data_IF_144055335037
#
_entry.id   IF_144055335037
#
_cell.length_a   1.000
_cell.length_b   1.000
_cell.length_c   1.000
_cell.angle_alpha   90.00
_cell.angle_beta   90.00
_cell.angle_gamma   90.00
#
_symmetry.space_group_name_H-M   'P 1'
#
loop_
_entity.id
_entity.type
_entity.pdbx_description
1 polymer ?
#
# COMPACT_ATOMS: atom_id res chain seq x y z
N UNK A 1 -12.46 -4.33 6.42
CA UNK A 1 -11.52 -4.91 5.91
C UNK A 1 -10.15 -4.70 5.66
N UNK A 2 -9.08 -4.74 5.91
CA UNK A 2 -7.58 -4.45 5.67
C UNK A 2 -6.89 -4.64 5.03
N UNK A 3 -6.56 -3.86 3.75
CA UNK A 3 -5.89 -4.41 2.43
C UNK A 3 -4.58 -3.72 1.98
N UNK A 4 -3.25 -5.14 2.15
CA UNK A 4 -2.50 -4.10 1.79
C UNK A 4 -2.13 -3.91 0.05
N UNK A 5 -1.64 -3.09 -0.30
CA UNK A 5 -1.37 -2.87 -2.29
C UNK A 5 0.09 -2.78 -1.47
N UNK A 6 1.16 -3.63 -2.40
CA UNK A 6 1.75 -3.38 -2.80
C UNK A 6 2.00 -2.35 -4.65
N UNK A 7 3.42 -1.69 -4.48
CA UNK A 7 3.99 -1.40 -5.79
C UNK A 7 3.01 -0.24 -6.34
N UNK A 8 2.51 1.07 -5.03
CA UNK A 8 1.57 1.89 -5.28
C UNK A 8 1.96 3.33 -6.36
N UNK A 9 3.54 2.99 -5.89
CA UNK A 9 4.00 4.02 -6.83
C UNK A 9 3.94 4.06 -8.42
N UNK A 10 3.49 2.97 -8.52
CA UNK A 10 3.03 2.79 -10.11
C UNK A 10 1.51 2.91 -10.27
N UNK A 11 1.13 3.33 -11.59
CA UNK A 11 -0.23 3.55 -11.89
C UNK A 11 -1.60 2.62 -11.48
N UNK A 12 -1.07 0.93 -11.51
CA UNK A 12 -2.50 0.28 -10.90
C UNK A 12 -2.02 0.63 -9.47
N UNK A 13 -1.15 0.37 -8.96
CA UNK A 13 -1.27 0.23 -7.45
C UNK A 13 -2.12 1.94 -7.20
N UNK A 14 -1.50 2.76 -7.81
CA UNK A 14 -2.54 4.03 -7.42
C UNK A 14 -3.88 3.80 -7.45
N UNK A 15 -4.55 3.25 -8.44
CA UNK A 15 -5.83 3.23 -9.08
C UNK A 15 -6.63 2.17 -7.83
N UNK A 16 -6.16 0.92 -7.58
CA UNK A 16 -6.66 -0.15 -6.68
C UNK A 16 -6.57 0.88 -5.46
N UNK A 17 -5.60 0.98 -4.42
CA UNK A 17 -5.89 2.37 -3.51
C UNK A 17 -6.88 3.26 -3.61
N UNK A 18 -7.39 4.15 -4.37
CA UNK A 18 -8.23 4.97 -5.19
C UNK A 18 -9.45 3.89 -5.15
N UNK A 19 -9.48 3.13 -5.58
CA UNK A 19 -10.82 1.75 -5.82
C UNK A 19 -11.27 1.35 -4.05
N UNK A 20 -10.33 1.30 -3.27
CA UNK A 20 -10.68 0.74 -2.10
C UNK A 20 -11.06 1.68 -1.54
N UNK A 21 -10.66 2.97 -1.47
CA UNK A 21 -11.32 4.15 -0.67
C UNK A 21 -12.60 3.98 -1.34
N UNK A 22 -12.82 4.21 -2.33
CA UNK A 22 -14.49 4.66 -3.19
C UNK A 22 -15.30 3.41 -2.90
N UNK A 23 -14.63 2.00 -2.18
CA UNK A 23 -15.60 1.30 -1.43
C UNK A 23 -15.63 1.05 -0.01
N UNK A 24 -14.96 2.14 0.50
CA UNK A 24 -15.02 2.20 2.20
C UNK A 24 -14.25 1.14 2.69
N UNK A 25 -13.24 0.32 2.24
CA UNK A 25 -12.32 -0.16 2.61
C UNK A 25 -11.03 0.49 3.16
N UNK A 26 -10.00 -0.20 4.43
CA UNK A 26 -8.95 0.54 4.75
C UNK A 26 -7.91 -0.18 3.75
N UNK A 27 -7.66 0.60 3.22
CA UNK A 27 -6.01 0.92 2.70
C UNK A 27 -4.92 0.97 2.81
N UNK A 28 -3.50 0.17 2.96
CA UNK A 28 -2.15 0.78 3.26
C UNK A 28 -1.01 0.44 2.09
N UNK A 29 -1.01 1.38 1.57
CA UNK A 29 -0.04 1.66 0.30
C UNK A 29 1.10 0.94 0.69
N UNK A 30 2.05 0.57 0.19
CA UNK A 30 3.19 0.26 -0.16
C UNK A 30 4.20 0.12 -1.35
N UNK A 31 5.32 0.30 -1.54
CA UNK A 31 6.97 0.06 -2.13
C UNK A 31 8.18 0.20 -1.25
N UNK A 32 9.09 0.07 -2.38
CA UNK A 32 10.27 -0.29 -1.82
C UNK A 32 10.85 0.85 -1.48
N UNK A 33 10.14 2.40 -1.51
CA UNK A 33 11.19 3.50 -1.09
C UNK A 33 10.60 3.44 0.16
N UNK A 34 11.03 4.49 0.94
CA UNK A 34 10.73 5.05 2.28
C UNK A 34 9.56 5.89 2.49
N UNK A 35 9.56 6.64 1.48
CA UNK A 35 8.27 7.47 1.30
C UNK A 35 7.53 6.95 0.00
N UNK A 36 5.84 7.12 -0.10
CA UNK A 36 5.69 7.44 -0.91
C UNK A 36 6.22 8.64 -2.04
N UNK A 37 6.52 7.61 -3.49
CA UNK A 37 7.02 8.43 -4.45
C UNK A 37 6.16 8.70 -5.98
N UNK A 38 5.06 8.32 -6.11
CA UNK A 38 3.87 8.20 -6.51
C UNK A 38 3.91 9.72 -6.97
N UNK A 39 2.31 10.14 -7.50
CA UNK A 39 1.86 11.20 -7.67
C UNK A 39 1.22 11.77 -6.82
N UNK A 40 1.52 12.62 -6.19
CA UNK A 40 1.38 13.84 -5.19
C UNK A 40 -0.40 14.46 -5.41
N UNK A 41 -1.81 13.89 -5.57
CA UNK A 41 -2.71 14.76 -5.88
C UNK A 41 -3.64 15.18 -5.06
N UNK A 42 -3.63 14.42 -3.37
CA UNK A 42 -4.33 14.58 -2.51
C UNK A 42 -5.42 12.92 -2.92
N UNK A 43 -5.24 12.21 -3.64
CA UNK A 43 -6.11 10.93 -3.50
C UNK A 43 -6.30 10.08 -2.73
N UNK A 44 -6.54 9.60 -2.46
CA UNK A 44 -6.59 8.38 -1.34
C UNK A 44 -5.35 7.23 -1.09
N UNK A 45 -4.58 7.20 -2.41
CA UNK A 45 -3.29 6.50 -2.13
C UNK A 45 -2.53 7.63 -1.45
N UNK A 46 -2.42 8.91 -1.99
CA UNK A 46 -1.72 10.17 -0.94
C UNK A 46 -1.81 10.36 0.88
N UNK A 47 -3.24 9.66 0.83
CA UNK A 47 -3.85 9.90 2.24
C UNK A 47 -3.97 9.40 2.97
N UNK A 48 -3.54 7.87 3.00
CA UNK A 48 -3.69 6.64 3.38
C UNK A 48 -2.53 6.02 4.24
N UNK A 49 -2.32 5.40 4.76
CA UNK A 49 -1.28 5.18 5.51
C UNK A 49 0.02 4.35 4.31
N UNK A 50 0.69 4.73 4.12
CA UNK A 50 2.18 4.11 3.98
C UNK A 50 3.06 3.62 4.34
N UNK A 51 3.78 2.42 4.09
CA UNK A 51 4.63 1.80 5.01
C UNK A 51 5.76 0.81 3.76
N UNK A 52 6.89 1.49 4.02
CA UNK A 52 7.67 0.42 3.04
C UNK A 52 8.20 -0.49 3.22
N UNK A 53 8.61 -1.21 1.89
CA UNK A 53 8.66 -2.41 1.85
C UNK A 53 8.99 -3.45 0.66
N UNK A 54 10.67 -3.74 0.83
CA UNK A 54 10.92 -4.46 -0.08
C UNK A 54 10.48 -5.80 -0.63
N UNK A 55 9.69 -6.20 -1.59
CA UNK A 55 9.60 -7.49 -1.85
C UNK A 55 10.04 -8.64 -1.56
N UNK A 56 11.52 -8.34 -2.15
CA UNK A 56 12.79 -9.02 -2.30
C UNK A 56 13.26 -9.50 -1.37
N UNK A 57 12.94 -8.97 -0.11
CA UNK A 57 13.34 -9.14 1.13
C UNK A 57 12.46 -10.24 2.27
N UNK A 58 12.63 -11.35 2.27
CA UNK A 58 11.74 -11.87 3.04
C UNK A 58 11.27 -11.45 4.27
N UNK A 59 12.47 -10.65 5.51
CA UNK A 59 12.56 -10.04 6.61
C UNK A 59 11.41 -9.02 6.48
N UNK A 60 11.40 -8.36 5.22
CA UNK A 60 10.87 -7.04 5.01
C UNK A 60 9.23 -7.24 4.99
N UNK A 61 9.25 -8.12 4.49
CA UNK A 61 7.59 -8.53 3.98
C UNK A 61 7.27 -8.77 5.15
N UNK A 62 7.93 -10.13 5.75
CA UNK A 62 7.60 -10.60 7.44
C UNK A 62 6.85 -9.60 8.18
N UNK A 63 7.52 -8.23 8.07
CA UNK A 63 7.92 -7.16 9.52
C UNK A 63 6.91 -6.50 9.04
N UNK A 64 6.14 -6.00 7.88
CA UNK A 64 5.24 -5.33 7.11
C UNK A 64 3.87 -6.19 7.61
N UNK A 65 4.00 -7.50 7.21
CA UNK A 65 2.78 -8.27 7.53
C UNK A 65 2.30 -8.65 8.97
N UNK A 66 3.20 -8.34 9.45
CA UNK A 66 3.40 -8.85 10.91
C UNK A 66 2.30 -7.40 11.82
N UNK A 67 3.42 -6.09 11.36
CA UNK A 67 3.00 -5.01 11.68
C UNK A 67 1.41 -4.25 11.37
N UNK A 68 1.23 -4.64 9.80
CA UNK A 68 0.14 -3.87 9.21
C UNK A 68 -0.84 -5.20 9.56
N UNK A 69 -0.68 -6.51 9.92
CA UNK A 69 -2.21 -7.51 9.99
C UNK A 69 -2.88 -7.36 9.14
N UNK A 70 -2.74 -7.14 7.66
CA UNK A 70 -3.80 -7.10 6.45
C UNK A 70 -5.00 -8.56 5.98
N UNK A 71 -5.78 -8.33 6.25
CA UNK A 71 -6.76 -9.27 5.41
C UNK A 71 -6.66 -9.92 4.40
N UNK A 72 -6.40 -9.09 3.93
CA UNK A 72 -5.78 -9.18 2.37
C UNK A 72 -4.70 -7.89 1.62
N UNK A 73 -3.63 -9.00 1.02
CA UNK A 73 -2.79 -8.83 -0.09
C UNK A 73 -2.87 -8.62 -1.48
N UNK A 74 -2.66 -7.03 -2.04
CA UNK A 74 -2.56 -7.24 -3.50
C UNK A 74 -1.55 -6.85 -4.01
N UNK A 75 -1.29 -7.89 -4.51
CA UNK A 75 0.29 -7.58 -5.09
C UNK A 75 0.53 -7.47 -6.89
#
# INVERSE_FOLDING_TARGET
MKVLVTGVGGQLGHDVMNELASRGYEGIGSDIKETYSGIQDGTAVTTMPYVPMDITDAASVEKVLTEAAPDVVVH
#
